data_IF_637312654111
#
_entry.id   IF_637312654111
#
_cell.length_a   1.000
_cell.length_b   1.000
_cell.length_c   1.000
_cell.angle_alpha   90.00
_cell.angle_beta   90.00
_cell.angle_gamma   90.00
#
_symmetry.space_group_name_H-M   'P 1'
#
loop_
_entity.id
_entity.type
_entity.pdbx_description
1 polymer ?
#
# COMPACT_ATOMS: atom_id res chain seq x y z
N UNK A 1 20.52 11.36 4.76
CA UNK A 1 20.02 12.70 4.28
C UNK A 1 18.85 12.12 3.29
N UNK A 2 17.56 12.46 3.39
CA UNK A 2 16.65 11.91 2.88
C UNK A 2 16.94 11.96 0.80
N UNK A 3 16.77 11.41 0.23
CA UNK A 3 16.89 12.01 -1.34
C UNK A 3 15.38 12.63 -1.72
N UNK A 4 15.21 13.76 -1.47
CA UNK A 4 13.81 14.14 -2.62
C UNK A 4 13.74 13.09 -3.55
N UNK A 5 14.26 13.21 -4.62
CA UNK A 5 14.30 12.24 -5.86
C UNK A 5 13.77 11.08 -6.14
N UNK A 6 14.17 10.47 -4.60
CA UNK A 6 13.98 8.88 -4.61
C UNK A 6 13.48 8.32 -3.25
N UNK A 7 12.80 7.20 -3.33
CA UNK A 7 12.24 6.64 -1.79
C UNK A 7 13.35 5.43 -1.90
N UNK A 8 13.88 5.86 -0.33
CA UNK A 8 15.25 5.42 0.41
C UNK A 8 14.46 4.02 0.85
N UNK A 9 14.34 2.80 0.45
CA UNK A 9 13.49 1.90 1.00
C UNK A 9 14.20 1.64 2.46
N UNK A 10 16.17 1.89 2.55
CA UNK A 10 16.45 1.48 3.99
C UNK A 10 15.64 2.62 5.25
N UNK A 11 15.28 3.29 4.58
CA UNK A 11 14.39 4.23 5.81
C UNK A 11 12.93 3.28 6.14
N UNK A 12 13.02 2.64 5.15
CA UNK A 12 11.36 1.82 5.41
C UNK A 12 11.88 0.32 6.18
N UNK A 13 12.70 0.29 5.71
CA UNK A 13 13.61 -1.38 6.79
C UNK A 13 13.87 -0.70 8.20
N UNK A 14 14.47 0.06 8.39
CA UNK A 14 15.07 1.22 9.62
C UNK A 14 13.66 0.93 10.37
N UNK A 15 12.71 1.71 10.14
CA UNK A 15 11.20 2.05 10.66
C UNK A 15 10.43 0.48 11.19
N UNK A 16 10.73 -0.49 10.30
CA UNK A 16 10.52 -1.51 10.70
C UNK A 16 11.03 -2.57 11.56
N UNK A 17 12.53 -2.56 11.54
CA UNK A 17 13.40 -2.96 12.16
C UNK A 17 12.97 -2.16 13.92
N UNK A 18 13.06 -0.79 14.11
CA UNK A 18 12.64 0.06 15.17
C UNK A 18 11.35 -0.66 15.33
N UNK A 19 10.28 -0.61 14.97
CA UNK A 19 9.37 -1.48 15.24
C UNK A 19 9.54 -2.44 15.82
N UNK A 20 10.26 -3.66 15.87
CA UNK A 20 10.31 -4.73 16.12
C UNK A 20 11.01 -4.87 17.38
N UNK A 21 11.94 -3.89 16.95
CA UNK A 21 12.95 -3.83 18.42
C UNK A 21 12.20 -3.11 19.34
N UNK A 22 11.43 -1.77 19.64
CA UNK A 22 10.91 -1.07 20.70
C UNK A 22 9.32 -1.12 20.95
N UNK A 23 8.95 -2.38 20.08
CA UNK A 23 7.14 -2.36 20.34
C UNK A 23 7.19 -3.40 20.86
N UNK A 24 8.29 -4.39 20.42
CA UNK A 24 7.60 -6.20 20.96
C UNK A 24 6.33 -6.92 19.90
N UNK A 25 5.50 -7.53 20.84
CA UNK A 25 4.39 -8.04 20.36
C UNK A 25 2.97 -7.20 20.09
N UNK A 26 3.41 -5.58 20.12
CA UNK A 26 2.20 -5.06 19.88
C UNK A 26 1.91 -4.58 18.58
N UNK A 27 3.04 -4.82 17.62
CA UNK A 27 3.26 -4.75 16.24
C UNK A 27 3.16 -5.94 15.59
N UNK A 28 3.23 -7.47 15.82
CA UNK A 28 2.93 -8.33 15.85
C UNK A 28 1.82 -8.27 14.75
N UNK A 29 1.59 -8.62 13.50
CA UNK A 29 0.52 -9.00 12.52
C UNK A 29 -0.24 -9.83 13.12
N UNK A 30 -1.11 -9.43 13.05
CA UNK A 30 -2.89 -10.30 14.19
C UNK A 30 -2.98 -11.60 12.84
N UNK A 31 -2.87 -12.49 13.47
CA UNK A 31 -2.94 -14.15 12.54
C UNK A 31 -4.09 -14.64 13.29
N UNK A 32 -5.12 -15.10 12.12
CA UNK A 32 -6.50 -15.69 12.45
C UNK A 32 -6.45 -16.89 11.24
N UNK A 33 -7.33 -18.28 11.46
CA UNK A 33 -7.59 -18.74 10.19
C UNK A 33 -8.28 -18.31 9.10
N UNK A 34 -8.90 -16.75 9.06
CA UNK A 34 -9.75 -16.25 8.44
C UNK A 34 -9.13 -15.79 7.58
N UNK A 35 -7.71 -15.75 7.93
CA UNK A 35 -6.69 -15.05 6.80
C UNK A 35 -6.45 -16.41 5.67
N UNK A 36 -6.12 -17.25 5.87
CA UNK A 36 -6.37 -18.30 5.31
C UNK A 36 -7.06 -18.56 3.58
N UNK A 37 -8.57 -17.89 3.74
CA UNK A 37 -9.50 -17.90 2.89
C UNK A 37 -9.09 -16.58 1.83
N UNK A 38 -8.47 -15.97 2.28
CA UNK A 38 -8.19 -14.62 1.29
C UNK A 38 -6.74 -14.97 0.14
N UNK A 39 -7.26 -14.07 -1.02
CA UNK A 39 -6.34 -14.05 -2.25
C UNK A 39 -5.32 -13.09 -2.08
N UNK A 40 -4.26 -13.65 -2.57
CA UNK A 40 -2.71 -12.64 -2.56
C UNK A 40 -2.50 -12.63 -3.67
N UNK A 41 -1.44 -11.23 -4.12
CA UNK A 41 -0.95 -11.18 -5.13
C UNK A 41 0.36 -11.99 -4.79
N UNK A 42 0.99 -12.45 -5.57
CA UNK A 42 2.33 -13.16 -5.52
C UNK A 42 3.24 -12.38 -6.31
N UNK A 43 4.07 -11.36 -5.80
CA UNK A 43 4.81 -10.11 -6.73
C UNK A 43 5.63 -10.87 -7.87
N UNK A 44 6.51 -11.89 -7.49
CA UNK A 44 7.87 -12.60 -7.69
C UNK A 44 7.13 -13.41 -9.22
N UNK A 45 6.12 -14.08 -9.19
CA UNK A 45 5.10 -14.97 -10.53
C UNK A 45 3.63 -14.02 -11.08
N UNK A 46 4.08 -13.22 -10.02
CA UNK A 46 2.68 -12.17 -10.63
C UNK A 46 1.33 -13.11 -11.02
N UNK A 47 1.25 -13.43 -10.00
CA UNK A 47 -0.15 -14.64 -9.69
C UNK A 47 -1.33 -14.44 -8.98
N UNK A 48 -2.41 -14.35 -8.63
CA UNK A 48 -3.64 -14.75 -7.74
C UNK A 48 -3.04 -15.89 -7.18
N UNK A 49 -3.02 -15.95 -5.86
CA UNK A 49 -2.91 -17.34 -5.45
C UNK A 49 -3.67 -17.39 -3.94
N UNK A 50 -4.02 -18.81 -3.53
CA UNK A 50 -4.29 -18.56 -2.40
C UNK A 50 -3.54 -18.35 -1.20
N UNK A 51 -4.26 -17.67 -0.29
CA UNK A 51 -2.92 -17.16 1.48
C UNK A 51 -2.42 -19.13 1.59
N UNK A 52 -0.95 -19.02 1.80
CA UNK A 52 -0.47 -20.05 2.22
C UNK A 52 -1.25 -20.63 3.64
N UNK A 53 -0.79 -22.16 3.82
CA UNK A 53 -2.12 -22.83 4.63
C UNK A 53 -1.08 -22.72 6.47
N UNK A 54 0.45 -21.82 6.25
CA UNK A 54 0.82 -21.82 7.72
C UNK A 54 1.32 -20.17 7.42
N UNK A 55 1.63 -19.49 8.74
CA UNK A 55 1.79 -18.32 9.22
C UNK A 55 2.30 -17.52 7.54
N UNK A 56 2.35 -16.37 7.09
CA UNK A 56 2.63 -15.88 5.78
C UNK A 56 2.90 -14.43 6.07
N UNK A 57 3.74 -13.92 6.21
CA UNK A 57 3.83 -12.13 5.96
C UNK A 57 3.25 -11.63 4.47
N UNK A 58 2.61 -10.47 4.76
CA UNK A 58 2.38 -9.66 3.60
C UNK A 58 1.73 -8.24 3.54
N UNK A 59 1.86 -7.81 2.58
CA UNK A 59 1.54 -5.58 2.65
C UNK A 59 0.27 -6.10 2.16
N UNK A 60 -0.10 -4.75 2.40
CA UNK A 60 -1.92 -4.50 2.41
C UNK A 60 -1.57 -2.94 0.86
N UNK A 61 -2.41 -2.77 0.01
CA UNK A 61 -2.30 -1.95 -0.42
C UNK A 61 -3.52 -0.89 -0.58
N UNK A 62 -3.57 0.21 0.38
CA UNK A 62 -4.69 1.56 0.77
C UNK A 62 -4.92 2.60 -0.46
N UNK A 63 -5.76 2.59 -0.93
CA UNK A 63 -5.94 3.55 -2.19
C UNK A 63 -6.79 3.78 -2.80
N UNK A 64 -7.44 4.99 -3.31
CA UNK A 64 -8.54 5.53 -4.29
C UNK A 64 -8.01 4.66 -5.80
N UNK A 65 -9.84 4.28 -6.00
CA UNK A 65 -10.06 3.90 -7.44
C UNK A 65 -10.30 4.67 -8.54
N UNK A 66 -11.31 5.85 -7.96
CA UNK A 66 -10.82 6.81 -9.21
C UNK A 66 -11.88 6.80 -9.93
N UNK A 67 -13.13 6.00 -10.12
CA UNK A 67 -14.01 5.71 -11.59
C UNK A 67 -13.42 4.31 -12.18
N UNK A 68 -11.99 4.13 -11.87
CA UNK A 68 -11.14 2.79 -12.18
C UNK A 68 -12.62 1.38 -11.53
N UNK A 69 -12.77 0.75 -13.14
CA UNK A 69 -13.74 -0.61 -12.05
C UNK A 69 -12.78 -1.90 -12.58
N UNK A 70 -12.36 -2.30 -11.29
CA UNK A 70 -11.46 -3.50 -11.06
C UNK A 70 -12.34 -4.75 -12.01
N UNK A 71 -11.74 -5.53 -12.54
CA UNK A 71 -11.11 -6.92 -12.50
C UNK A 71 -11.71 -7.94 -12.23
N UNK A 72 -11.90 -9.00 -12.32
CA UNK A 72 -12.07 -10.41 -10.85
C UNK A 72 -10.97 -11.07 -11.32
N UNK A 73 -10.33 -11.64 -10.37
CA UNK A 73 -9.42 -12.60 -10.69
C UNK A 73 -9.82 -13.62 -9.63
N UNK A 74 -9.52 -15.04 -10.41
CA UNK A 74 -9.38 -16.20 -9.70
C UNK A 74 -8.04 -16.65 -9.68
N UNK A 75 -8.19 -17.66 -8.93
CA UNK A 75 -6.60 -18.47 -7.90
C UNK A 75 -6.00 -19.12 -9.37
N UNK A 76 -4.64 -18.74 -9.64
CA UNK A 76 -4.23 -19.19 -10.45
C UNK A 76 -3.70 -18.35 -11.56
N UNK A 77 -4.29 -16.83 -11.89
CA UNK A 77 -4.99 -16.06 -13.00
C UNK A 77 -3.25 -15.18 -13.18
N UNK A 78 -2.69 -15.13 -14.28
CA UNK A 78 -1.72 -14.77 -14.47
C UNK A 78 -1.93 -13.07 -14.94
N UNK A 79 -0.88 -12.14 -14.02
CA UNK A 79 -1.57 -11.22 -14.12
C UNK A 79 -0.44 -10.03 -14.62
N UNK A 80 -1.27 -9.45 -15.91
CA UNK A 80 -0.29 -8.68 -17.25
C UNK A 80 -0.39 -7.24 -16.43
N UNK A 81 0.41 -7.14 -17.19
CA UNK A 81 1.18 -5.70 -16.68
C UNK A 81 0.70 -4.78 -17.31
N UNK A 82 -0.11 -4.96 -18.87
CA UNK A 82 -1.08 -4.09 -19.26
C UNK A 82 -2.47 -3.74 -18.71
N UNK A 83 -2.78 -4.70 -17.83
CA UNK A 83 -3.88 -5.04 -17.66
C UNK A 83 -4.35 -4.02 -15.92
N UNK A 84 -2.71 -3.64 -15.20
CA UNK A 84 -3.06 -3.57 -13.67
C UNK A 84 -3.08 -1.78 -13.66
N UNK A 85 -3.74 -0.96 -12.83
CA UNK A 85 -3.54 0.39 -12.62
C UNK A 85 -2.09 0.74 -12.15
N UNK A 86 -1.87 1.85 -12.40
CA UNK A 86 -0.13 2.10 -12.28
C UNK A 86 -0.02 2.13 -10.43
N UNK A 87 -0.69 2.35 -9.70
CA UNK A 87 -0.80 2.47 -8.35
C UNK A 87 -0.83 0.76 -7.90
N UNK A 88 -1.03 0.17 -7.97
CA UNK A 88 -0.90 -1.49 -8.33
C UNK A 88 0.24 -2.01 -8.60
N UNK A 89 0.80 -1.85 -9.99
CA UNK A 89 1.96 -1.81 -10.30
C UNK A 89 2.90 -1.30 -9.76
N UNK A 90 3.12 -0.30 -9.14
CA UNK A 90 4.00 0.69 -8.16
C UNK A 90 3.74 0.11 -6.76
N UNK A 91 3.07 -0.55 -6.29
CA UNK A 91 2.74 -1.40 -5.32
C UNK A 91 3.74 -2.53 -5.07
N UNK A 92 3.55 -3.17 -5.95
CA UNK A 92 3.73 -4.70 -6.41
C UNK A 92 5.57 -4.63 -6.27
N UNK A 93 5.44 -3.49 -7.08
CA UNK A 93 7.15 -3.04 -7.16
C UNK A 93 7.56 -2.53 -5.77
N UNK A 94 7.23 -2.17 -5.28
CA UNK A 94 7.65 -1.65 -3.71
C UNK A 94 7.46 -3.01 -2.70
N UNK A 95 6.72 -3.73 -2.80
CA UNK A 95 6.78 -5.65 -2.04
C UNK A 95 8.22 -5.96 -2.65
N UNK A 96 8.40 -5.58 -3.61
CA UNK A 96 9.47 -6.92 -4.41
C UNK A 96 10.70 -6.62 -3.89
N UNK A 97 10.98 -4.79 -3.81
CA UNK A 97 12.14 -3.88 -3.68
C UNK A 97 12.23 -4.33 -1.64
N UNK A 98 11.22 -4.20 -1.45
CA UNK A 98 10.92 -4.83 0.10
C UNK A 98 11.29 -5.82 0.73
N UNK A 99 11.91 -6.74 -0.45
CA UNK A 99 11.61 -8.33 -0.38
C UNK A 99 10.73 -8.87 0.80
N UNK A 100 9.99 -8.55 0.30
CA UNK A 100 8.79 -9.24 0.36
C UNK A 100 7.76 -9.74 -0.84
N UNK A 101 7.02 -11.07 -0.39
CA UNK A 101 6.55 -11.89 -1.46
C UNK A 101 5.16 -11.29 -1.77
N UNK A 102 4.37 -10.87 -0.65
CA UNK A 102 2.55 -10.95 -1.06
C UNK A 102 2.21 -9.77 -1.07
N UNK A 103 1.41 -9.47 -1.34
CA UNK A 103 0.92 -8.17 -1.64
C UNK A 103 -0.70 -8.53 -2.00
N UNK A 104 -2.36 -8.03 -0.92
CA UNK A 104 -3.45 -8.13 -1.11
C UNK A 104 -3.53 -6.67 -0.86
N UNK A 105 -4.53 -6.32 -2.57
CA UNK A 105 -4.77 -5.42 -3.00
C UNK A 105 -6.72 -5.78 -3.28
N UNK A 106 -7.27 -5.11 -2.72
CA UNK A 106 -8.61 -5.31 -3.01
C UNK A 106 -9.65 -5.73 -4.10
N UNK A 107 -8.90 -4.49 -5.45
CA UNK A 107 -9.36 -5.18 -6.52
C UNK A 107 -9.01 -6.28 -7.22
N UNK A 108 -8.15 -7.01 -6.77
CA UNK A 108 -7.61 -8.11 -7.36
C UNK A 108 -7.77 -9.29 -6.36
N UNK A 109 -8.17 -9.18 -4.73
CA UNK A 109 -8.19 -10.39 -4.49
C UNK A 109 -9.56 -10.52 -4.45
N UNK A 110 -10.57 -9.42 -4.45
CA UNK A 110 -11.50 -9.92 -3.62
C UNK A 110 -12.30 -10.11 -4.84
N UNK A 111 -13.37 -11.06 -5.57
CA UNK A 111 -14.36 -10.83 -6.57
C UNK A 111 -15.33 -10.00 -6.23
N UNK A 112 -15.37 -9.55 -7.48
CA UNK A 112 -15.80 -8.50 -7.74
C UNK A 112 -16.79 -8.64 -8.12
N UNK A 113 -17.07 -9.81 -8.73
CA UNK A 113 -18.39 -9.85 -9.75
C UNK A 113 -20.02 -10.99 -8.54
N UNK A 114 -19.12 -11.47 -7.60
CA UNK A 114 -19.89 -12.08 -6.77
C UNK A 114 -19.96 -11.75 -5.44
N UNK A 115 -21.58 -10.43 -5.41
CA UNK A 115 -21.28 -9.44 -4.18
C UNK A 115 -21.67 -10.27 -3.02
N UNK A 116 -22.01 -11.95 -2.73
CA UNK A 116 -21.31 -12.94 -1.49
C UNK A 116 -20.08 -12.17 -1.12
N UNK A 117 -19.20 -12.72 -1.99
CA UNK A 117 -17.75 -12.98 -1.33
C UNK A 117 -16.71 -11.72 -1.45
N UNK A 118 -17.59 -10.46 -1.94
CA UNK A 118 -17.67 -9.01 -1.59
C UNK A 118 -17.80 -8.65 -0.33
N UNK A 119 -19.01 -8.65 0.12
CA UNK A 119 -19.46 -9.01 1.24
C UNK A 119 -18.75 -8.90 2.58
N UNK A 120 -18.73 -10.62 2.10
CA UNK A 120 -17.73 -11.37 3.33
C UNK A 120 -16.27 -10.64 3.41
N UNK A 121 -15.24 -10.28 2.96
CA UNK A 121 -14.46 -9.79 2.36
C UNK A 121 -14.46 -8.18 2.78
N UNK A 122 -15.31 -7.77 2.50
CA UNK A 122 -15.57 -6.47 3.53
C UNK A 122 -15.39 -6.51 5.03
N UNK A 123 -16.45 -7.63 5.34
CA UNK A 123 -16.18 -7.52 6.66
C UNK A 123 -14.67 -8.20 7.69
N UNK A 124 -14.28 -9.11 6.39
CA UNK A 124 -12.96 -9.29 6.96
C UNK A 124 -11.98 -8.05 6.77
N UNK A 125 -12.18 -7.11 6.30
CA UNK A 125 -10.87 -6.18 5.58
C UNK A 125 -10.59 -5.87 6.98
N UNK A 126 -11.11 -5.23 8.08
CA UNK A 126 -10.55 -4.92 9.73
C UNK A 126 -9.42 -6.15 9.77
N UNK A 127 -9.49 -6.73 9.71
CA UNK A 127 -8.68 -8.15 10.32
C UNK A 127 -7.53 -8.64 9.00
N UNK A 128 -7.87 -8.49 7.79
CA UNK A 128 -6.66 -8.24 6.57
C UNK A 128 -5.85 -6.56 7.04
N UNK A 129 -6.13 -6.16 7.25
CA UNK A 129 -5.30 -5.19 7.18
C UNK A 129 -4.42 -5.11 8.72
N UNK A 130 -5.13 -5.86 9.64
CA UNK A 130 -4.31 -5.47 10.82
C UNK A 130 -3.14 -7.14 10.60
N UNK A 131 -3.72 -7.78 10.10
CA UNK A 131 -2.74 -8.89 9.55
C UNK A 131 -1.82 -8.51 8.78
N UNK A 132 -1.86 -7.56 7.58
CA UNK A 132 -0.19 -7.17 7.12
C UNK A 132 0.79 -6.84 8.14
N UNK A 133 1.75 -6.92 7.46
CA UNK A 133 2.95 -6.55 8.16
C UNK A 133 3.22 -5.01 8.33
N UNK A 134 2.40 -4.32 7.22
CA UNK A 134 2.21 -2.87 6.94
C UNK A 134 1.73 -2.49 5.82
N UNK A 135 0.86 -1.68 6.10
CA UNK A 135 0.16 -1.12 4.51
C UNK A 135 0.56 0.33 3.94
N UNK A 136 0.90 -0.02 2.58
CA UNK A 136 1.15 1.07 1.91
C UNK A 136 0.08 1.78 1.20
N UNK A 137 -0.29 3.06 1.87
CA UNK A 137 -1.13 4.26 1.62
C UNK A 137 -0.96 5.07 0.43
N UNK A 138 -1.31 4.72 -0.45
CA UNK A 138 -1.69 5.89 -1.80
C UNK A 138 -1.99 7.09 -1.12
N UNK A 139 -1.66 8.03 -0.65
CA UNK A 139 -2.35 8.87 -0.21
C UNK A 139 -2.74 10.51 -1.22
N UNK A 140 -1.26 10.20 -1.58
CA UNK A 140 -1.91 11.66 -2.88
C UNK A 140 -2.45 11.04 -4.01
N UNK A 141 -3.28 10.58 -4.21
CA UNK A 141 -3.63 9.72 -5.17
C UNK A 141 -5.19 9.90 -5.60
N UNK A 142 -6.08 9.94 -6.75
CA UNK A 142 -7.05 10.54 -6.78
C UNK A 142 -7.74 9.50 -7.97
N UNK A 143 -6.94 8.23 -8.16
CA UNK A 143 -7.33 7.30 -8.92
C UNK A 143 -6.31 6.00 -8.75
N UNK A 144 -7.10 4.83 -9.48
CA UNK A 144 -6.07 3.29 -9.19
C UNK A 144 -4.80 3.97 -10.36
N UNK A 145 -4.73 5.10 -11.55
CA UNK A 145 -3.58 5.28 -12.24
C UNK A 145 -2.99 5.88 -11.78
N UNK A 146 -3.16 7.14 -10.05
CA UNK A 146 -2.01 7.77 -10.00
C UNK A 146 -0.84 7.60 -9.48
N UNK A 147 -0.50 6.45 -9.49
CA UNK A 147 0.81 5.62 -9.21
C UNK A 147 1.66 6.40 -7.23
N UNK A 148 2.05 5.99 -6.86
CA UNK A 148 2.93 5.97 -5.89
C UNK A 148 4.24 7.04 -5.98
N UNK A 149 3.96 8.56 -5.76
CA UNK A 149 5.37 9.40 -6.31
C UNK A 149 6.98 8.61 -5.88
N UNK A 150 7.72 8.93 -6.37
CA UNK A 150 9.18 8.93 -5.97
C UNK A 150 9.64 7.30 -6.28
N UNK A 151 8.77 6.68 -6.61
CA UNK A 151 9.31 5.11 -6.67
C UNK A 151 9.68 5.10 -8.30
N UNK A 152 8.85 5.90 -9.38
CA UNK A 152 9.20 5.44 -11.03
C UNK A 152 8.79 7.13 -11.32
N UNK A 153 9.10 8.05 -10.59
CA UNK A 153 9.15 9.40 -10.62
C UNK A 153 8.13 9.78 -11.20
N UNK A 154 6.86 8.93 -10.43
CA UNK A 154 5.20 9.84 -10.80
C UNK A 154 5.38 11.13 -9.88
N UNK A 155 4.13 11.72 -10.16
CA UNK A 155 3.65 13.01 -9.25
C UNK A 155 4.93 14.30 -9.13
N UNK A 156 3.94 15.68 -8.81
CA UNK A 156 4.29 16.22 -9.08
C UNK A 156 5.55 16.55 -7.17
N UNK A 157 6.52 16.79 -7.50
CA UNK A 157 7.48 17.20 -6.21
C UNK A 157 6.72 18.73 -5.66
N UNK A 158 6.45 18.64 -4.55
CA UNK A 158 5.93 20.23 -3.73
C UNK A 158 7.26 20.31 -3.64
N UNK A 159 8.21 21.19 -3.73
CA UNK A 159 9.48 22.00 -3.12
C UNK A 159 8.83 22.67 -1.58
N UNK A 160 10.02 22.19 -0.98
CA UNK A 160 9.04 22.94 0.63
C UNK A 160 10.31 24.38 0.19
N UNK A 161 8.81 25.80 0.42
CA UNK A 161 9.67 26.94 0.41
C UNK A 161 10.71 27.33 1.60
N UNK A 162 11.73 27.69 0.30
CA UNK A 162 12.89 28.53 1.33
C UNK A 162 13.26 29.75 1.29
N UNK A 163 14.04 30.58 2.06
CA UNK A 163 15.05 31.30 1.74
C UNK A 163 15.52 31.83 2.42
N UNK A 164 16.69 32.24 2.02
CA UNK A 164 18.05 32.79 2.96
C UNK A 164 17.87 34.05 3.38
N UNK A 165 18.03 34.50 4.94
CA UNK A 165 18.35 36.02 5.39
C UNK A 165 19.35 35.71 6.51
N UNK A 166 20.14 36.80 5.85
CA UNK A 166 21.31 37.29 6.93
C UNK A 166 22.10 35.82 7.02
N UNK A 167 22.54 34.77 5.87
CA UNK A 167 23.04 33.65 6.04
C UNK A 167 22.47 32.65 6.43
N UNK A 168 21.20 32.88 7.50
CA UNK A 168 20.45 32.02 7.65
C UNK A 168 19.47 31.36 6.84
N UNK A 169 19.11 30.00 6.51
CA UNK A 169 18.20 29.24 5.60
C UNK A 169 16.96 29.23 6.65
N UNK A 170 16.15 29.88 6.31
CA UNK A 170 14.61 29.81 6.53
C UNK A 170 13.57 28.74 5.58
N UNK A 171 13.04 28.03 6.45
CA UNK A 171 12.02 26.76 5.31
C UNK A 171 11.08 26.32 5.91
N UNK A 172 10.08 27.02 4.70
CA UNK A 172 8.34 27.12 5.41
C UNK A 172 7.74 25.61 5.89
N UNK A 173 6.59 25.66 6.94
CA UNK A 173 6.31 24.31 7.52
C UNK A 173 5.79 23.40 6.21
N UNK A 174 6.29 22.29 6.49
CA UNK A 174 5.27 21.77 5.73
C UNK A 174 3.76 21.15 6.13
N UNK A 175 2.90 20.75 5.80
CA UNK A 175 1.59 20.33 6.23
C UNK A 175 1.53 19.24 6.92
N UNK A 176 1.19 18.93 8.01
CA UNK A 176 1.39 17.71 8.83
C UNK A 176 0.81 16.83 7.85
N UNK A 177 0.63 15.63 8.64
CA UNK A 177 0.62 13.95 8.28
C UNK A 177 -0.89 14.52 8.25
N UNK A 178 -1.94 14.66 9.20
CA UNK A 178 -2.88 14.69 9.56
C UNK A 178 -3.80 16.01 8.74
N UNK A 179 -3.51 16.82 8.70
CA UNK A 179 -3.96 18.01 7.80
C UNK A 179 -3.97 17.40 5.98
N UNK A 180 -3.05 16.32 5.58
CA UNK A 180 -2.50 15.82 4.25
C UNK A 180 -3.58 14.94 4.10
N UNK A 181 -3.83 13.70 5.35
CA UNK A 181 -5.00 13.01 5.18
C UNK A 181 -6.44 13.53 5.51
N UNK A 182 -6.61 14.44 6.20
CA UNK A 182 -8.10 15.35 5.99
C UNK A 182 -8.47 15.81 4.64
N UNK A 183 -7.20 16.10 3.93
CA UNK A 183 -7.71 17.11 2.38
C UNK A 183 -7.56 15.99 1.71
N UNK A 184 -7.20 14.79 1.67
CA UNK A 184 -6.86 13.54 0.77
C UNK A 184 -8.38 13.24 0.54
N UNK A 185 -8.69 13.05 -1.04
CA UNK A 185 -9.90 11.79 -1.34
C UNK A 185 -9.68 10.21 -0.89
N UNK A 186 -8.33 10.15 -0.18
CA UNK A 186 -8.49 8.77 0.54
C UNK A 186 -8.81 9.05 1.78
N UNK A 187 -8.70 10.36 2.53
CA UNK A 187 -9.24 10.34 4.08
C UNK A 187 -10.86 10.22 4.25
N UNK A 188 -10.96 10.55 3.23
CA UNK A 188 -13.10 10.73 2.97
C UNK A 188 -13.10 9.47 3.09
N UNK A 189 -12.68 8.10 3.22
CA UNK A 189 -13.39 6.77 3.25
C UNK A 189 -12.83 6.28 4.14
N UNK A 190 -14.20 4.87 4.50
CA UNK A 190 -14.50 4.52 5.57
C UNK A 190 -13.68 3.19 5.76
N UNK A 191 -13.07 2.96 4.67
CA UNK A 191 -12.08 1.54 5.24
C UNK A 191 -10.79 1.78 4.71
N UNK A 192 -9.96 2.72 5.83
CA UNK A 192 -8.88 3.46 5.77
C UNK A 192 -8.82 4.52 6.93
#
# INVERSE_FOLDING_TARGET
MLDPHQLGFQIIEDWLASCYKYHGGNCDSFWTEELLEIKLVDVETRKIVQAPIKRFDYLALSYVWGGVRPKSYQVGSQLEPGELSQTIKDAMKMTKDLQQRYLWVDALCIDQADNKDKAQQIERMGNIYRGATFTIVALSGTSANSGLPRLNGHGKMHPQISCHVEGQRLVGLMPTLSQQIWRSSWGTRAWT
#
